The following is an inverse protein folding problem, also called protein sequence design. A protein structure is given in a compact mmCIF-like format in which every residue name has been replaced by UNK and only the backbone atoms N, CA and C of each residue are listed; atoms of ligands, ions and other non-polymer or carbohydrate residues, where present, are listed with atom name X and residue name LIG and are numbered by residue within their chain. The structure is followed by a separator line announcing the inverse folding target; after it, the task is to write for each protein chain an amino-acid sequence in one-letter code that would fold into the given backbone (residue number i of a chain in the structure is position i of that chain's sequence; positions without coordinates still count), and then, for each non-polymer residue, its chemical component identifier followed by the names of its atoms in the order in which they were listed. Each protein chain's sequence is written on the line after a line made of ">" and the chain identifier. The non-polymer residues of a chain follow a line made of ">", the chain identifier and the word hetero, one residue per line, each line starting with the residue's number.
data_IF_190366061655
#
_entry.id   IF_190366061655
#
_cell.length_a   1.000
_cell.length_b   1.000
_cell.length_c   1.000
_cell.angle_alpha   90.00
_cell.angle_beta   90.00
_cell.angle_gamma   90.00
#
_symmetry.space_group_name_H-M   'P 1'
#
loop_
_entity.id
_entity.type
_entity.pdbx_description
1 polymer ?
#
# COMPACT_ATOMS: atom_id res chain seq x y z
N UNK A 1 -9.44 -13.87 3.49
CA UNK A 1 -10.16 -13.21 3.32
C UNK A 1 -9.00 -12.69 2.51
N UNK A 2 -9.09 -12.32 0.92
CA UNK A 2 -8.09 -11.46 0.07
C UNK A 2 -8.11 -9.80 0.57
N UNK A 3 -7.75 -9.91 1.23
CA UNK A 3 -7.52 -7.99 1.29
C UNK A 3 -6.92 -7.58 -0.01
N UNK A 4 -7.97 -6.97 -0.87
CA UNK A 4 -7.52 -6.21 -1.63
C UNK A 4 -7.16 -4.78 -1.03
N UNK A 5 -5.62 -4.08 -1.49
CA UNK A 5 -5.43 -2.57 -0.96
C UNK A 5 -5.30 -1.98 -2.28
N UNK A 6 -5.15 -0.81 -1.89
CA UNK A 6 -4.93 0.22 -2.78
C UNK A 6 -4.18 1.29 -2.23
N UNK A 7 -3.71 2.50 -2.97
CA UNK A 7 -2.91 3.44 -2.58
C UNK A 7 -4.34 4.63 -1.92
N UNK A 8 -4.10 5.41 -1.23
CA UNK A 8 -4.84 6.40 -0.44
C UNK A 8 -5.63 7.55 -1.50
N UNK A 9 -6.78 8.09 -2.08
CA UNK A 9 -7.14 8.52 -3.18
C UNK A 9 -6.02 10.00 -2.85
N UNK A 10 -5.22 10.61 -3.65
CA UNK A 10 -4.36 11.74 -4.16
C UNK A 10 -4.67 12.51 -5.30
N UNK A 11 -4.57 13.61 -5.00
CA UNK A 11 -4.73 14.36 -6.96
C UNK A 11 -3.34 14.24 -7.03
N UNK A 12 -3.34 13.56 -7.98
CA UNK A 12 -1.77 13.41 -8.95
C UNK A 12 -1.39 15.02 -9.33
N UNK A 13 -1.83 15.68 -9.66
CA UNK A 13 -1.79 17.53 -9.94
C UNK A 13 -0.93 18.21 -8.89
N UNK A 14 -0.94 17.73 -7.43
CA UNK A 14 -0.64 18.50 -6.32
C UNK A 14 0.24 18.01 -5.88
N UNK A 15 1.12 18.79 -5.13
CA UNK A 15 2.04 18.40 -4.49
C UNK A 15 1.58 18.45 -3.02
N UNK A 16 1.63 17.09 -2.34
CA UNK A 16 1.40 17.10 -0.60
C UNK A 16 2.64 17.06 0.02
N UNK A 17 2.95 18.14 1.15
CA UNK A 17 3.74 18.56 1.82
C UNK A 17 3.64 17.69 3.16
N UNK A 18 4.49 16.65 3.40
CA UNK A 18 4.40 15.45 3.97
C UNK A 18 5.27 16.34 5.95
N UNK A 19 4.43 16.96 6.59
CA UNK A 19 5.05 17.58 7.71
C UNK A 19 4.84 16.21 9.17
N UNK A 20 4.02 15.41 9.36
CA UNK A 20 4.36 14.31 10.26
C UNK A 20 5.47 13.09 9.89
N UNK A 21 5.89 13.52 11.21
CA UNK A 21 7.08 12.28 11.57
C UNK A 21 6.36 10.78 11.17
N UNK A 22 5.11 10.62 11.38
CA UNK A 22 5.03 9.09 11.39
C UNK A 22 4.60 8.09 10.21
N UNK A 23 4.37 9.41 9.33
CA UNK A 23 4.08 9.63 7.74
C UNK A 23 5.36 8.97 7.30
N UNK A 24 6.17 9.71 7.74
CA UNK A 24 7.81 10.30 7.41
C UNK A 24 8.20 8.72 7.64
N UNK A 25 8.55 8.70 8.83
CA UNK A 25 9.03 6.78 9.06
C UNK A 25 8.01 5.80 8.49
N UNK A 26 6.83 5.41 8.28
CA UNK A 26 6.27 5.02 7.19
C UNK A 26 6.38 5.06 5.81
N UNK A 27 7.14 5.67 5.06
CA UNK A 27 7.95 5.80 4.08
C UNK A 27 9.20 5.58 3.74
N UNK A 28 9.86 5.51 4.62
CA UNK A 28 11.38 5.27 4.68
C UNK A 28 12.00 3.81 4.93
N UNK A 29 10.99 2.74 5.02
CA UNK A 29 11.19 1.56 5.10
C UNK A 29 10.99 0.84 3.50
N UNK A 30 12.56 0.47 2.95
CA UNK A 30 12.23 -0.03 1.58
C UNK A 30 11.18 -0.85 1.32
N UNK A 31 10.71 -2.13 1.99
CA UNK A 31 9.58 -2.90 1.47
C UNK A 31 8.15 -2.03 1.68
N UNK A 32 7.66 -0.90 2.07
CA UNK A 32 6.88 0.02 2.53
C UNK A 32 6.68 0.55 1.06
N UNK A 33 8.03 1.40 0.78
CA UNK A 33 7.93 1.87 -0.70
C UNK A 33 7.65 0.95 -1.61
N UNK A 34 8.18 0.53 -2.07
CA UNK A 34 8.11 -0.94 -3.12
C UNK A 34 6.43 -1.41 -2.88
N UNK A 35 5.90 -1.53 -1.84
CA UNK A 35 4.92 -1.84 -2.19
C UNK A 35 3.77 -0.60 -2.45
N UNK A 36 3.56 0.36 -2.54
CA UNK A 36 3.52 1.29 -2.87
C UNK A 36 3.41 2.11 -4.26
N UNK A 37 4.75 1.17 -5.15
CA UNK A 37 4.95 1.54 -6.32
C UNK A 37 4.54 0.58 -6.83
N UNK A 38 3.83 -0.72 -6.71
CA UNK A 38 3.30 -1.48 -7.27
C UNK A 38 1.63 -1.30 -7.13
N UNK A 39 1.77 -0.63 -5.99
CA UNK A 39 0.12 -0.23 -5.86
C UNK A 39 -0.41 0.60 -6.64
N UNK A 40 0.76 1.63 -7.11
CA UNK A 40 0.24 2.55 -7.83
C UNK A 40 0.07 2.34 -9.43
N UNK A 41 0.84 0.75 -9.94
CA UNK A 41 1.25 0.35 -11.22
C UNK A 41 -0.23 -0.17 -11.41
N UNK A 42 -0.40 -1.22 -10.27
CA UNK A 42 -1.89 -1.93 -10.65
C UNK A 42 -3.02 -1.51 -9.80
N UNK A 43 -3.21 -0.18 -9.69
CA UNK A 43 -4.52 0.33 -8.53
C UNK A 43 -5.01 -0.24 -7.66
N UNK A 44 -4.71 -1.60 -7.65
CA UNK A 44 -5.38 -2.27 -6.63
C UNK A 44 -4.92 -3.54 -6.70
N UNK A 45 -4.61 -4.29 -5.29
CA UNK A 45 -3.65 -5.87 -5.53
C UNK A 45 -3.95 -6.21 -3.97
N UNK A 46 -4.22 -7.60 -4.18
CA UNK A 46 -4.15 -8.48 -3.07
C UNK A 46 -2.73 -8.72 -2.31
N UNK A 47 -3.27 -9.28 -0.89
CA UNK A 47 -1.85 -9.39 -0.35
C UNK A 47 -1.02 -10.03 -0.51
N UNK A 48 -1.76 -11.33 -1.07
CA UNK A 48 -0.68 -12.34 -2.02
C UNK A 48 -0.24 -12.25 -2.96
N UNK A 49 -0.91 -11.55 -3.68
CA UNK A 49 0.15 -10.61 -5.52
C UNK A 49 1.05 -9.85 -4.72
N UNK A 50 1.22 -8.91 -3.58
CA UNK A 50 1.92 -8.41 -3.53
C UNK A 50 3.33 -8.68 -2.95
N UNK A 51 2.69 -9.81 -2.29
CA UNK A 51 4.07 -10.70 -1.49
C UNK A 51 4.70 -11.68 -2.28
N UNK A 52 3.75 -12.41 -3.48
CA UNK A 52 4.44 -12.72 -4.59
C UNK A 52 5.46 -11.84 -5.34
N UNK A 53 4.70 -10.30 -5.51
CA UNK A 53 5.91 -9.73 -6.35
C UNK A 53 6.52 -9.28 -6.16
N UNK A 54 6.86 -8.90 -4.51
CA UNK A 54 7.80 -8.52 -3.65
C UNK A 54 9.08 -9.16 -3.06
N UNK A 55 8.77 -10.61 -3.75
CA UNK A 55 9.56 -12.07 -3.37
C UNK A 55 9.73 -11.75 -1.45
N UNK A 56 8.16 -11.57 -0.84
CA UNK A 56 7.85 -12.00 0.94
C UNK A 56 7.40 -12.43 1.34
N UNK A 57 7.39 -12.72 2.63
CA UNK A 57 6.57 -13.63 3.18
C UNK A 57 4.77 -12.68 3.53
N UNK A 58 3.47 -13.58 3.19
CA UNK A 58 2.05 -13.12 3.29
C UNK A 58 2.30 -12.04 4.47
N UNK A 59 2.87 -12.80 5.66
CA UNK A 59 2.69 -11.97 7.09
C UNK A 59 3.40 -11.03 7.48
N UNK A 60 4.46 -10.78 6.18
CA UNK A 60 5.36 -9.47 5.94
C UNK A 60 4.92 -8.76 5.27
N UNK A 61 4.17 -8.94 4.02
CA UNK A 61 3.38 -8.06 3.50
C UNK A 61 2.42 -7.25 4.09
N UNK A 62 1.41 -7.95 5.04
CA UNK A 62 0.45 -7.94 5.83
C UNK A 62 0.92 -6.62 6.77
N UNK A 63 1.69 -7.19 7.60
CA UNK A 63 2.54 -5.92 8.70
C UNK A 63 3.05 -4.77 8.30
N UNK A 64 3.28 -5.24 7.03
CA UNK A 64 3.92 -3.62 6.23
C UNK A 64 2.53 -2.47 5.82
N UNK A 65 1.52 -3.80 5.10
CA UNK A 65 0.24 -3.11 4.50
C UNK A 65 -0.55 -2.02 6.07
N UNK A 66 -0.73 -2.81 6.98
CA UNK A 66 -0.85 -2.22 8.39
C UNK A 66 0.11 -1.37 9.01
N UNK A 67 1.13 -1.09 8.85
CA UNK A 67 1.85 0.66 9.06
C UNK A 67 1.35 1.24 7.95
N UNK A 68 1.57 0.94 6.78
CA UNK A 68 0.89 1.99 5.37
C UNK A 68 -0.36 2.43 6.19
N UNK A 69 -1.32 1.78 6.32
CA UNK A 69 -3.17 2.06 6.84
C UNK A 69 -2.80 2.96 7.54
N UNK A 70 -2.36 3.14 8.94
CA UNK A 70 -2.06 3.53 10.08
C UNK A 70 -1.44 5.35 9.97
N UNK A 71 -0.91 5.25 8.99
CA UNK A 71 -0.36 6.30 8.24
C UNK A 71 -1.26 6.81 6.83
N UNK A 72 -2.15 6.20 7.02
CA UNK A 72 -3.34 6.62 5.67
C UNK A 72 -2.37 6.56 4.65
N UNK A 73 -1.77 5.89 4.05
CA UNK A 73 -1.04 6.05 2.72
C UNK A 73 -1.73 4.94 1.38
N UNK A 74 -2.22 4.10 2.54
CA UNK A 74 -3.26 2.52 1.69
C UNK A 74 -4.65 2.60 2.63
N UNK A 75 -5.79 2.26 1.38
CA UNK A 75 -6.71 1.58 2.28
C UNK A 75 -7.17 0.15 1.44
N UNK A 76 -8.38 -0.10 2.13
CA UNK A 76 -8.75 -1.53 1.96
C UNK A 76 -9.89 -1.02 0.91
N UNK A 77 -9.67 -1.45 -0.76
CA UNK A 77 -10.43 -1.42 -1.71
C UNK A 77 -11.21 -3.16 -2.18
N UNK A 78 -11.92 -3.34 -0.91
CA UNK A 78 -13.18 -4.62 -0.94
C UNK A 78 -14.17 -4.42 -2.22
N UNK A 79 -14.36 -3.92 -3.16
CA UNK A 79 -14.93 -3.03 -4.25
C UNK A 79 -14.41 -3.49 -5.56
N UNK A 80 -13.14 -3.52 -5.31
CA UNK A 80 -12.15 -4.08 -6.26
C UNK A 80 -11.68 -5.43 -6.37
N UNK A 81 -12.15 -6.36 -5.67
CA UNK A 81 -12.28 -7.94 -5.11
C UNK A 81 -12.79 -8.46 -6.30
N UNK A 82 -13.64 -7.83 -7.60
CA UNK A 82 -14.59 -8.96 -8.14
C UNK A 82 -14.24 -8.02 -9.71
N UNK A 83 -13.23 -6.83 -10.09
CA UNK A 83 -13.13 -6.60 -10.98
C UNK A 83 -11.81 -7.73 -11.68
N UNK A 84 -11.69 -9.27 -11.84
CA UNK A 84 -11.32 -9.65 -12.08
C UNK A 84 -11.75 -10.33 -13.33
#
# INVERSE_FOLDING_TARGET
>A
MVLVCSVAPVNPRTTRTITDAAVLAALAHPTRRRLMDVLKVHEAATVGMLAEQLDVAVGSASHHLGVLAQAELVAEAPERARDR
#
